data_IF_008738811595
#
_entry.id   IF_008738811595
#
_cell.length_a   1.000
_cell.length_b   1.000
_cell.length_c   1.000
_cell.angle_alpha   90.00
_cell.angle_beta   90.00
_cell.angle_gamma   90.00
#
_symmetry.space_group_name_H-M   'P 1'
#
loop_
_entity.id
_entity.type
_entity.pdbx_description
1 polymer ?
#
# COMPACT_ATOMS: atom_id res chain seq x y z
N UNK A 1 41.43 20.91 -19.16
CA UNK A 1 39.69 21.29 -18.97
C UNK A 1 39.09 20.12 -19.14
N UNK A 2 39.13 18.72 -20.08
CA UNK A 2 38.18 17.62 -20.64
C UNK A 2 37.90 17.15 -19.08
N UNK A 3 38.70 16.55 -18.07
CA UNK A 3 38.62 15.90 -17.17
C UNK A 3 37.57 16.18 -15.55
N UNK A 4 37.74 17.86 -15.90
CA UNK A 4 36.74 18.49 -14.91
C UNK A 4 35.01 18.43 -15.16
N UNK A 5 35.18 18.45 -17.04
CA UNK A 5 33.68 17.90 -17.36
C UNK A 5 32.87 16.62 -17.36
N UNK A 6 34.37 15.81 -17.29
CA UNK A 6 33.75 14.39 -17.43
C UNK A 6 33.33 14.01 -15.85
N UNK A 7 33.84 14.79 -14.74
CA UNK A 7 33.87 14.93 -13.36
C UNK A 7 32.23 15.58 -13.06
N UNK A 8 31.60 16.38 -13.80
CA UNK A 8 30.81 17.75 -13.80
C UNK A 8 29.72 16.47 -14.38
N UNK A 9 29.98 16.10 -15.50
CA UNK A 9 28.87 15.00 -15.97
C UNK A 9 28.13 13.52 -15.11
N UNK A 10 29.44 12.81 -14.26
CA UNK A 10 29.20 11.63 -13.56
C UNK A 10 28.70 12.46 -12.45
N UNK A 11 28.53 13.27 -12.04
CA UNK A 11 27.86 14.33 -10.65
C UNK A 11 26.36 14.20 -11.11
N UNK A 12 26.23 14.56 -12.00
CA UNK A 12 25.27 15.20 -12.94
C UNK A 12 24.19 13.97 -12.97
N UNK A 13 24.75 13.07 -13.64
CA UNK A 13 24.02 11.36 -13.94
C UNK A 13 23.99 10.83 -12.46
N UNK A 14 24.35 10.90 -11.37
CA UNK A 14 24.36 10.19 -10.40
C UNK A 14 23.27 10.44 -9.72
N UNK A 15 22.77 11.82 -9.54
CA UNK A 15 21.80 12.45 -9.04
C UNK A 15 20.39 12.20 -9.34
N UNK A 16 20.68 11.38 -10.50
CA UNK A 16 18.90 11.17 -11.59
C UNK A 16 18.38 9.74 -11.11
N UNK A 17 19.76 8.71 -10.39
CA UNK A 17 19.47 7.85 -9.72
C UNK A 17 18.57 8.20 -8.27
N UNK A 18 17.15 8.96 -7.91
CA UNK A 18 16.64 9.21 -6.89
C UNK A 18 15.98 7.55 -6.84
N UNK A 19 15.86 6.94 -5.47
CA UNK A 19 15.29 5.90 -5.69
C UNK A 19 13.91 6.51 -5.76
N UNK A 20 12.88 4.98 -6.06
CA UNK A 20 11.02 5.51 -5.99
C UNK A 20 11.00 5.91 -4.95
N UNK A 21 10.55 7.45 -5.20
CA UNK A 21 9.75 7.85 -3.67
C UNK A 21 8.84 6.59 -3.20
N UNK A 22 8.55 6.62 -2.23
CA UNK A 22 7.45 5.73 -1.30
C UNK A 22 6.11 6.24 -1.59
N UNK A 23 6.24 7.70 -2.00
CA UNK A 23 5.09 8.59 -1.98
C UNK A 23 3.85 8.65 -3.02
N UNK A 24 4.01 7.40 -4.04
CA UNK A 24 3.37 7.06 -4.84
C UNK A 24 3.19 5.17 -4.37
N UNK A 25 1.95 5.43 -3.87
CA UNK A 25 2.19 3.80 -3.36
C UNK A 25 0.90 2.85 -2.79
N UNK A 26 0.00 3.01 -3.15
CA UNK A 26 -1.11 1.95 -2.68
C UNK A 26 -0.51 0.74 -1.31
N UNK A 27 -0.93 0.84 -0.69
CA UNK A 27 -0.69 -1.02 0.33
C UNK A 27 -1.59 -1.78 0.34
N UNK A 28 -1.36 -3.30 -0.30
CA UNK A 28 -2.52 -4.14 -0.41
C UNK A 28 -2.49 -4.76 0.85
N UNK A 29 -3.44 -4.45 1.65
CA UNK A 29 -3.98 -5.48 2.90
C UNK A 29 -4.95 -6.85 2.72
N UNK A 30 -3.89 -7.94 3.50
CA UNK A 30 -5.17 -8.90 3.56
C UNK A 30 -5.47 -9.03 4.97
N UNK A 31 -7.04 -9.02 4.75
CA UNK A 31 -7.59 -8.57 6.28
C UNK A 31 -8.74 -10.26 6.63
N UNK A 32 -8.57 -10.47 7.69
CA UNK A 32 -9.23 -11.43 8.77
C UNK A 32 -10.21 -10.92 9.42
N UNK A 33 -11.57 -11.49 8.76
CA UNK A 33 -12.54 -11.10 10.19
C UNK A 33 -13.04 -12.10 10.93
N UNK A 34 -13.30 -11.98 11.68
CA UNK A 34 -13.34 -13.24 12.90
C UNK A 34 -15.03 -13.57 12.92
N UNK A 35 -16.20 -12.26 12.73
CA UNK A 35 -17.81 -12.12 13.25
C UNK A 35 -18.02 -11.95 12.14
N UNK A 36 -19.54 -11.75 11.97
CA UNK A 36 -20.02 -10.90 11.42
C UNK A 36 -20.57 -9.39 11.59
N UNK A 37 -19.91 -8.63 13.15
CA UNK A 37 -20.14 -7.61 13.28
C UNK A 37 -18.85 -7.20 12.93
N UNK A 38 -17.63 -7.37 13.01
CA UNK A 38 -16.14 -7.23 12.06
C UNK A 38 -16.40 -6.69 10.19
N UNK A 39 -17.31 -7.47 9.95
CA UNK A 39 -17.83 -7.82 8.39
C UNK A 39 -18.65 -6.53 8.51
N UNK A 40 -19.57 -6.09 8.95
CA UNK A 40 -19.76 -4.82 8.80
C UNK A 40 -19.53 -3.81 9.02
N UNK A 41 -18.42 -3.42 10.45
CA UNK A 41 -17.43 -2.50 10.59
C UNK A 41 -16.21 -2.26 9.34
N UNK A 42 -16.36 -3.54 8.19
CA UNK A 42 -15.05 -3.41 7.42
C UNK A 42 -15.78 -2.96 6.32
N UNK A 43 -17.46 -3.24 6.19
CA UNK A 43 -17.86 -2.27 5.19
C UNK A 43 -18.07 -0.69 5.43
N UNK A 44 -18.57 -0.92 6.11
CA UNK A 44 -18.40 0.89 6.81
C UNK A 44 -17.88 1.44 6.79
N UNK A 45 -16.51 1.11 6.67
CA UNK A 45 -14.96 1.91 6.78
C UNK A 45 -14.56 1.76 5.23
N UNK A 46 -14.77 1.05 4.33
CA UNK A 46 -14.56 0.85 3.28
C UNK A 46 -15.01 1.76 2.62
N UNK A 47 -16.77 2.18 2.98
CA UNK A 47 -17.63 3.51 2.42
C UNK A 47 -16.70 4.73 2.90
N UNK A 48 -16.50 5.06 4.29
CA UNK A 48 -16.44 6.09 4.52
C UNK A 48 -14.74 6.82 4.16
N UNK A 49 -14.21 5.44 3.68
CA UNK A 49 -12.55 6.04 3.29
C UNK A 49 -12.75 5.73 1.92
N UNK A 50 -14.10 5.85 0.94
CA UNK A 50 -14.08 5.02 -0.11
C UNK A 50 -12.72 3.97 -0.60
N UNK A 51 -12.38 3.00 -0.22
CA UNK A 51 -10.73 1.82 -0.70
C UNK A 51 -11.42 1.13 -1.29
N UNK A 52 -10.83 0.76 -2.29
CA UNK A 52 -10.36 -0.23 -3.42
C UNK A 52 -10.33 -1.31 -2.56
N UNK A 53 -12.02 -2.58 -2.67
CA UNK A 53 -11.95 -3.82 -2.26
C UNK A 53 -11.57 -4.77 -3.49
N UNK A 54 -10.42 -5.07 -3.50
CA UNK A 54 -10.37 -6.33 -4.24
C UNK A 54 -11.03 -7.58 -4.07
N UNK A 55 -11.10 -7.80 -2.60
CA UNK A 55 -12.29 -9.00 -2.42
C UNK A 55 -12.45 -8.77 -1.02
N UNK A 56 -13.86 -9.13 -0.87
CA UNK A 56 -14.83 -9.30 0.54
C UNK A 56 -14.41 -9.76 1.52
N UNK A 57 -13.52 -9.23 2.69
CA UNK A 57 -13.46 -10.33 3.98
C UNK A 57 -14.73 -11.26 4.55
N UNK A 58 -14.79 -12.29 4.38
CA UNK A 58 -16.30 -13.22 5.21
C UNK A 58 -15.50 -13.72 6.40
N UNK A 59 -16.01 -14.43 7.26
CA UNK A 59 -15.51 -15.00 8.60
C UNK A 59 -15.38 -16.19 7.65
N UNK A 60 -14.08 -17.03 8.33
CA UNK A 60 -12.94 -18.23 7.54
C UNK A 60 -12.35 -17.97 6.07
N UNK A 61 -12.84 -16.79 5.53
CA UNK A 61 -12.23 -15.82 4.20
C UNK A 61 -11.53 -14.94 4.42
N UNK A 62 -10.28 -14.61 4.15
CA UNK A 62 -9.79 -13.27 4.55
C UNK A 62 -9.90 -12.21 3.00
N UNK A 63 -10.41 -11.43 3.26
CA UNK A 63 -10.38 -10.14 2.05
C UNK A 63 -9.16 -9.65 1.60
N UNK A 64 -9.05 -8.85 0.65
CA UNK A 64 -8.13 -7.86 0.37
C UNK A 64 -8.73 -6.57 -0.01
N UNK A 65 -8.03 -5.20 0.34
CA UNK A 65 -8.57 -4.11 0.58
C UNK A 65 -7.12 -3.23 0.14
N UNK A 66 -7.29 -2.15 -1.13
CA UNK A 66 -5.86 -2.01 -1.45
C UNK A 66 -6.11 -0.25 -0.86
N UNK A 67 -5.11 0.38 0.18
CA UNK A 67 -5.27 1.22 0.83
C UNK A 67 -4.46 2.24 -0.03
N UNK A 68 -4.93 3.78 0.10
CA UNK A 68 -4.15 5.16 -0.14
C UNK A 68 -3.23 5.12 1.06
N UNK A 69 -1.76 5.84 0.85
CA UNK A 69 -0.87 5.90 1.44
C UNK A 69 -1.21 6.62 2.53
N UNK A 70 -2.24 8.09 2.28
CA UNK A 70 -2.59 9.20 2.89
C UNK A 70 -3.54 8.49 4.31
N UNK A 71 -4.65 7.98 3.67
CA UNK A 71 -5.65 6.89 4.55
C UNK A 71 -4.73 6.03 5.16
N UNK A 72 -3.81 5.00 5.08
CA UNK A 72 -3.31 4.02 5.86
C UNK A 72 -3.31 4.39 7.27
N UNK A 73 -2.70 5.35 7.71
CA UNK A 73 -2.63 5.51 9.38
C UNK A 73 -4.35 5.57 9.93
N UNK A 74 -5.12 5.87 8.90
CA UNK A 74 -6.64 6.12 9.78
C UNK A 74 -7.13 4.71 9.50
N UNK A 75 -6.92 3.42 8.60
CA UNK A 75 -7.14 2.50 7.86
C UNK A 75 -6.36 1.48 9.12
N UNK A 76 -5.29 1.35 9.73
CA UNK A 76 -4.86 0.86 10.46
C UNK A 76 -5.09 1.11 11.90
N UNK A 77 -5.27 2.53 12.48
CA UNK A 77 -5.78 2.59 13.68
C UNK A 77 -7.02 2.36 13.97
N UNK A 78 -8.43 2.22 12.93
CA UNK A 78 -9.54 1.83 13.17
C UNK A 78 -10.06 0.45 12.80
N UNK A 79 -9.25 -0.60 12.23
CA UNK A 79 -8.63 -1.63 12.33
C UNK A 79 -8.40 -2.23 13.67
N UNK A 80 -7.22 -1.65 14.44
CA UNK A 80 -6.57 -2.01 15.43
C UNK A 80 -7.49 -1.88 16.56
N UNK A 81 -8.27 -1.03 16.50
CA UNK A 81 -9.76 -0.45 17.24
C UNK A 81 -10.52 -1.60 17.09
N UNK A 82 -11.04 -1.99 16.19
CA UNK A 82 -11.90 -2.77 16.06
C UNK A 82 -11.49 -4.50 15.87
N UNK A 83 -10.24 -4.67 16.30
CA UNK A 83 -9.87 -5.81 17.01
C UNK A 83 -9.74 -6.59 15.79
N UNK A 84 -9.91 -6.26 14.52
CA UNK A 84 -9.39 -7.35 13.30
C UNK A 84 -8.20 -7.01 12.91
N UNK A 85 -7.42 -8.71 12.35
CA UNK A 85 -5.87 -8.91 12.24
C UNK A 85 -5.66 -8.68 11.01
N UNK A 86 -4.98 -8.29 10.10
CA UNK A 86 -4.84 -7.81 8.95
C UNK A 86 -2.82 -7.97 8.62
N UNK A 87 -2.70 -8.24 7.59
CA UNK A 87 -1.50 -8.35 7.26
C UNK A 87 -1.12 -7.24 5.95
N UNK A 88 0.16 -6.74 5.91
CA UNK A 88 0.34 -6.45 4.58
C UNK A 88 0.78 -7.72 3.49
N UNK A 89 0.31 -7.69 2.42
CA UNK A 89 0.80 -8.28 1.34
C UNK A 89 1.77 -7.40 0.49
N UNK A 90 1.54 -6.66 0.18
CA UNK A 90 2.06 -5.60 -0.87
C UNK A 90 2.58 -4.18 -0.34
N UNK A 91 3.85 -3.58 -0.01
CA UNK A 91 3.79 -2.75 0.78
C UNK A 91 3.85 -1.40 -0.31
N UNK A 92 4.03 -1.73 -1.47
CA UNK A 92 4.37 -0.82 -2.81
C UNK A 92 3.67 -1.48 -3.73
N UNK A 93 2.21 -1.49 -4.41
CA UNK A 93 1.72 -1.85 -5.41
C UNK A 93 2.37 -1.52 -6.84
N UNK A 94 2.68 -0.55 -7.26
CA UNK A 94 3.66 0.08 -8.02
C UNK A 94 4.86 -0.56 -8.55
N UNK A 95 5.63 -1.26 -7.85
CA UNK A 95 6.96 -1.77 -7.50
C UNK A 95 6.35 -3.44 -7.41
N UNK A 96 4.87 -4.07 -7.41
CA UNK A 96 4.88 -4.81 -7.50
C UNK A 96 4.05 -4.85 -8.65
N UNK A 97 3.40 -4.61 -9.53
CA UNK A 97 2.88 -4.15 -11.36
C UNK A 97 4.26 -4.48 -12.08
N UNK A 98 4.91 -3.37 -11.36
CA UNK A 98 6.40 -3.72 -12.44
C UNK A 98 6.90 -4.64 -12.12
N UNK A 99 7.12 -5.53 -11.38
CA UNK A 99 7.76 -6.62 -11.33
C UNK A 99 6.89 -8.06 -12.10
N UNK A 100 5.63 -8.08 -12.33
CA UNK A 100 5.13 -8.99 -12.64
C UNK A 100 4.74 -9.38 -14.39
N UNK A 101 5.14 -7.77 -14.85
CA UNK A 101 4.84 -7.68 -16.58
C UNK A 101 6.43 -7.73 -17.43
N UNK A 102 7.14 -8.42 -16.30
CA UNK A 102 8.61 -9.02 -17.39
C UNK A 102 9.16 -10.22 -16.90
#
# INVERSE_FOLDING_TARGET
MIIKALYIIFIVFSLVFTKPNPEDGFTLYEVAVKNVRQVKILSELERKLNLDVWSHALPKRSGRVLVPKDQRMLFENEFSAAGIEYKVIVQNMEEYVHFIFF
#
